data_IF_471452555938
#
_entry.id   IF_471452555938
#
_cell.length_a   1.000
_cell.length_b   1.000
_cell.length_c   1.000
_cell.angle_alpha   90.00
_cell.angle_beta   90.00
_cell.angle_gamma   90.00
#
_symmetry.space_group_name_H-M   'P 1'
#
loop_
_entity.id
_entity.type
_entity.pdbx_description
1 polymer ?
#
# COMPACT_ATOMS: atom_id res chain seq x y z
N UNK A 1 -16.81 -3.05 23.90
CA UNK A 1 -16.32 -4.09 22.69
C UNK A 1 -15.01 -4.89 23.54
N UNK A 2 -15.54 -6.38 23.02
CA UNK A 2 -14.42 -6.98 23.18
C UNK A 2 -14.00 -7.60 22.28
N UNK A 3 -12.95 -7.90 22.29
CA UNK A 3 -11.82 -8.16 20.96
C UNK A 3 -12.15 -10.06 20.88
N UNK A 4 -13.27 -10.68 19.70
CA UNK A 4 -13.77 -12.00 19.72
C UNK A 4 -12.42 -12.65 18.65
N UNK A 5 -11.54 -12.14 18.40
CA UNK A 5 -11.12 -12.81 17.45
C UNK A 5 -9.52 -12.17 16.66
N UNK A 6 -8.74 -12.70 16.37
CA UNK A 6 -7.50 -12.06 15.51
C UNK A 6 -7.58 -13.18 13.95
N UNK A 7 -7.92 -12.72 13.01
CA UNK A 7 -7.85 -13.42 11.56
C UNK A 7 -6.54 -13.27 10.92
N UNK A 8 -6.01 -13.94 10.61
CA UNK A 8 -4.34 -14.44 10.27
C UNK A 8 -4.64 -14.16 8.39
N UNK A 9 -4.64 -13.39 7.41
CA UNK A 9 -3.91 -13.12 6.17
C UNK A 9 -3.25 -13.44 5.55
N UNK A 10 -2.65 -14.34 4.94
CA UNK A 10 -1.41 -15.09 4.52
C UNK A 10 -1.42 -15.35 2.72
N UNK A 11 -0.89 -14.72 1.77
CA UNK A 11 -0.74 -15.30 0.44
C UNK A 11 0.65 -14.72 -0.51
N UNK A 12 1.01 -15.19 -1.06
CA UNK A 12 2.24 -14.07 -2.04
C UNK A 12 1.38 -13.25 -2.73
N UNK A 13 2.03 -12.23 -2.66
CA UNK A 13 2.42 -10.89 -3.74
C UNK A 13 2.79 -11.37 -4.96
N UNK A 14 2.53 -11.59 -6.28
CA UNK A 14 3.67 -11.34 -7.04
C UNK A 14 3.24 -10.16 -8.09
N UNK A 15 4.96 -9.30 -8.42
CA UNK A 15 4.73 -8.34 -9.30
C UNK A 15 4.14 -8.77 -10.77
N UNK A 16 3.48 -8.17 -11.48
CA UNK A 16 3.09 -8.16 -12.84
C UNK A 16 3.81 -7.47 -13.72
N UNK A 17 4.69 -6.62 -12.96
CA UNK A 17 5.30 -5.40 -13.59
C UNK A 17 6.58 -5.10 -12.61
N UNK A 18 7.51 -4.42 -12.69
CA UNK A 18 8.13 -3.99 -12.19
C UNK A 18 7.90 -2.76 -10.97
N UNK A 19 8.82 -3.03 -10.18
CA UNK A 19 7.59 -2.73 -8.59
C UNK A 19 8.88 -1.34 -8.38
N UNK A 20 8.82 0.04 -8.18
CA UNK A 20 9.41 0.98 -7.52
C UNK A 20 8.89 1.42 -6.30
N UNK A 21 9.58 1.19 -5.05
CA UNK A 21 8.92 2.12 -3.38
C UNK A 21 9.96 2.75 -3.18
N UNK A 22 10.15 4.16 -3.10
CA UNK A 22 11.80 4.86 -3.11
C UNK A 22 11.80 4.84 -1.25
N UNK A 23 12.64 4.39 -1.12
CA UNK A 23 13.74 4.52 -0.06
C UNK A 23 13.78 5.78 1.07
N UNK A 24 13.37 6.74 1.01
CA UNK A 24 13.10 8.21 1.36
C UNK A 24 14.50 8.86 1.15
N UNK A 25 15.36 9.16 2.09
CA UNK A 25 16.35 9.89 1.68
C UNK A 25 17.24 9.10 1.41
N UNK A 26 17.41 9.32 0.01
CA UNK A 26 19.16 8.51 -0.48
C UNK A 26 19.97 9.80 -0.46
N UNK A 27 21.05 9.00 0.25
CA UNK A 27 22.45 9.78 0.18
C UNK A 27 22.73 9.96 -1.50
N UNK A 28 22.96 11.26 -1.61
CA UNK A 28 23.81 11.44 -3.26
C UNK A 28 24.84 10.35 -3.33
N UNK A 29 24.79 9.08 -3.84
CA UNK A 29 26.13 9.10 -3.90
C UNK A 29 26.83 9.21 -5.64
N UNK A 30 27.33 9.82 -5.80
CA UNK A 30 27.81 10.31 -7.13
C UNK A 30 28.22 9.16 -8.20
N UNK A 31 27.58 9.09 -9.01
CA UNK A 31 27.47 7.71 -10.15
C UNK A 31 26.69 6.19 -9.76
N UNK A 32 25.68 6.91 -8.62
CA UNK A 32 24.96 5.62 -8.36
C UNK A 32 23.31 5.99 -9.20
N UNK A 33 22.49 5.14 -8.64
CA UNK A 33 21.35 5.12 -8.98
C UNK A 33 20.67 6.42 -8.53
N UNK A 34 19.68 7.01 -9.28
CA UNK A 34 19.21 8.48 -8.95
C UNK A 34 17.95 8.12 -7.73
N UNK A 35 17.52 7.29 -7.90
CA UNK A 35 16.20 6.79 -7.07
C UNK A 35 16.43 4.88 -7.16
N UNK A 36 16.70 4.89 -5.23
CA UNK A 36 16.66 3.65 -4.84
C UNK A 36 15.74 3.35 -4.73
N UNK A 37 15.25 2.00 -4.38
CA UNK A 37 13.99 1.34 -3.60
C UNK A 37 14.49 1.15 -2.53
N UNK A 38 13.18 0.73 -1.51
CA UNK A 38 13.48 0.70 -0.05
C UNK A 38 14.09 -0.62 -0.29
N UNK A 39 15.37 -1.16 0.95
CA UNK A 39 15.84 -1.96 1.29
C UNK A 39 15.88 -2.26 3.37
N UNK A 40 15.86 -3.33 3.25
CA UNK A 40 15.88 -3.82 5.16
C UNK A 40 17.21 -3.64 5.38
N UNK A 41 17.33 -2.58 6.53
CA UNK A 41 18.90 -2.33 6.91
C UNK A 41 19.82 -3.60 6.93
N UNK A 42 19.85 -4.07 7.79
CA UNK A 42 20.38 -5.48 8.13
C UNK A 42 20.91 -6.43 6.66
N UNK A 43 19.58 -6.65 5.92
CA UNK A 43 19.57 -8.05 4.81
C UNK A 43 20.08 -7.35 3.42
N UNK A 44 19.88 -5.75 3.13
CA UNK A 44 19.97 -5.08 2.17
C UNK A 44 18.79 -5.99 0.99
N UNK A 45 18.03 -6.27 1.17
CA UNK A 45 16.61 -6.90 0.34
C UNK A 45 15.51 -5.92 0.40
N UNK A 46 14.84 -5.69 -0.94
CA UNK A 46 13.78 -4.85 -1.30
C UNK A 46 12.48 -5.70 -0.27
N UNK A 47 12.25 -5.01 0.12
CA UNK A 47 11.15 -5.39 0.93
C UNK A 47 9.53 -4.19 0.60
N UNK A 48 8.08 -4.65 0.83
CA UNK A 48 7.03 -3.65 0.69
C UNK A 48 6.47 -3.49 2.31
N UNK A 49 6.86 -2.30 2.16
CA UNK A 49 6.30 -1.53 3.46
C UNK A 49 4.73 -2.05 4.04
N UNK A 50 4.18 -2.39 5.07
CA UNK A 50 2.49 -2.63 5.49
C UNK A 50 1.88 -1.59 5.08
N UNK A 51 2.74 -0.40 5.37
CA UNK A 51 2.31 1.25 5.53
C UNK A 51 1.86 1.85 4.18
N UNK A 52 2.49 1.30 3.13
CA UNK A 52 2.48 1.50 1.99
C UNK A 52 1.11 0.83 1.53
N UNK A 53 0.87 -0.15 1.59
CA UNK A 53 0.23 -0.99 1.30
C UNK A 53 -1.57 -0.83 2.25
N UNK A 54 -1.44 -0.58 3.24
CA UNK A 54 -2.10 0.15 3.82
C UNK A 54 -2.88 1.06 3.42
N UNK A 55 -1.78 2.46 2.99
CA UNK A 55 -2.23 3.48 2.54
C UNK A 55 -2.90 3.59 1.11
N UNK A 56 -2.33 2.65 0.13
CA UNK A 56 -2.76 2.26 -1.13
C UNK A 56 -3.95 1.67 -1.19
N UNK A 57 -4.53 0.61 -0.30
CA UNK A 57 -5.98 0.22 0.05
C UNK A 57 -6.87 0.95 0.06
N UNK A 58 -6.83 1.45 1.46
CA UNK A 58 -7.15 2.90 2.16
C UNK A 58 -7.86 3.66 0.95
N UNK A 59 -6.66 4.43 0.45
CA UNK A 59 -7.04 5.38 -0.94
C UNK A 59 -7.99 4.71 -1.86
N UNK A 60 -8.17 3.67 -2.26
CA UNK A 60 -8.98 2.87 -3.14
C UNK A 60 -10.01 3.23 -2.92
N UNK A 61 -9.82 2.57 -1.83
CA UNK A 61 -11.50 2.43 -1.24
C UNK A 61 -12.02 3.69 -0.69
N UNK A 62 -11.50 4.92 -0.74
CA UNK A 62 -11.94 6.08 -0.46
C UNK A 62 -12.52 6.73 -1.67
N UNK A 63 -11.44 6.12 -3.32
CA UNK A 63 -12.33 6.59 -4.27
C UNK A 63 -13.89 6.23 -4.56
N UNK A 64 -13.55 4.30 -4.38
CA UNK A 64 -14.50 3.87 -4.94
C UNK A 64 -16.21 4.26 -4.06
N UNK A 65 -16.15 4.93 -2.52
CA UNK A 65 -17.06 5.39 -1.72
C UNK A 65 -17.89 6.59 -2.32
N UNK A 66 -16.87 7.11 -3.15
CA UNK A 66 -17.49 8.35 -3.72
C UNK A 66 -17.10 9.45 -2.97
N UNK A 67 -16.49 9.86 -2.01
CA UNK A 67 -16.38 10.59 -0.47
C UNK A 67 -14.77 11.03 -0.56
N UNK A 68 -13.93 11.31 -1.46
CA UNK A 68 -12.57 10.93 -1.53
C UNK A 68 -12.56 12.64 -1.41
N UNK A 69 -11.51 13.02 -0.67
CA UNK A 69 -11.05 14.34 -0.87
C UNK A 69 -9.93 14.90 -0.45
N UNK A 70 -8.91 16.12 -0.50
CA UNK A 70 -7.31 15.93 -0.21
C UNK A 70 -6.96 15.45 0.94
N UNK A 71 -7.44 15.42 2.00
CA UNK A 71 -7.18 14.69 3.24
C UNK A 71 -7.95 13.32 3.39
N UNK A 72 -7.45 11.84 3.85
CA UNK A 72 -7.91 10.94 4.22
C UNK A 72 -8.90 11.44 4.97
N UNK A 73 -10.25 10.27 4.67
CA UNK A 73 -11.94 10.39 5.31
C UNK A 73 -11.96 10.26 6.85
N UNK A 74 -12.44 11.56 7.83
CA UNK A 74 -12.91 11.77 8.63
C UNK A 74 -14.38 12.00 9.07
N UNK A 75 -14.66 11.93 10.46
CA UNK A 75 -15.78 12.17 10.82
C UNK A 75 -16.63 13.33 9.81
N UNK A 76 -16.06 14.67 9.23
CA UNK A 76 -16.74 15.55 8.28
C UNK A 76 -17.19 14.77 7.28
N UNK A 77 -16.58 13.94 6.25
CA UNK A 77 -17.09 13.43 5.27
C UNK A 77 -18.09 12.10 5.46
N UNK A 78 -18.12 11.27 6.90
CA UNK A 78 -19.15 10.80 7.06
C UNK A 78 -20.79 11.46 8.11
N UNK A 79 -20.32 12.24 8.29
CA UNK A 79 -21.82 14.19 8.48
C UNK A 79 -21.87 14.49 7.49
N UNK A 80 -21.44 14.53 6.17
CA UNK A 80 -21.54 15.19 4.79
C UNK A 80 -22.34 13.62 4.15
N UNK A 81 -22.15 12.29 4.12
CA UNK A 81 -22.41 11.58 3.48
C UNK A 81 -23.94 11.89 2.35
N UNK A 82 -23.44 11.87 0.80
CA UNK A 82 -25.10 11.95 0.47
C UNK A 82 -26.06 11.21 0.53
N UNK A 83 -26.13 9.69 0.91
CA UNK A 83 -26.67 8.63 1.47
C UNK A 83 -26.07 7.67 2.42
N UNK A 84 -27.50 7.02 2.83
CA UNK A 84 -26.67 5.50 3.61
C UNK A 84 -25.99 4.57 3.28
N UNK A 85 -25.73 4.76 1.91
CA UNK A 85 -24.51 3.51 1.86
C UNK A 85 -23.74 4.07 1.64
N UNK A 86 -23.18 5.14 1.06
CA UNK A 86 -21.91 6.34 1.35
C UNK A 86 -21.75 6.40 2.55
N UNK A 87 -22.90 6.41 3.51
CA UNK A 87 -22.01 6.90 4.92
C UNK A 87 -21.91 5.54 5.58
N UNK A 88 -22.35 4.34 5.35
CA UNK A 88 -21.72 2.76 5.37
C UNK A 88 -20.62 2.30 5.06
N UNK A 89 -20.12 3.01 3.97
CA UNK A 89 -19.14 2.76 3.58
C UNK A 89 -17.80 3.42 3.84
N UNK A 90 -17.95 4.66 4.27
CA UNK A 90 -17.00 5.92 4.86
C UNK A 90 -16.73 5.02 6.34
N UNK A 91 -18.01 4.56 6.96
CA UNK A 91 -17.81 3.64 8.21
C UNK A 91 -17.41 2.77 8.51
N UNK A 92 -16.80 1.64 7.20
CA UNK A 92 -16.24 0.48 7.27
C UNK A 92 -14.72 0.84 6.76
N UNK A 93 -14.62 1.64 5.79
CA UNK A 93 -13.01 2.93 5.96
C UNK A 93 -12.83 3.05 7.49
N UNK A 94 -13.42 3.51 7.84
CA UNK A 94 -12.80 4.57 9.10
C UNK A 94 -12.17 3.41 10.28
N UNK A 95 -13.48 2.26 10.21
CA UNK A 95 -12.92 1.02 11.33
C UNK A 95 -12.18 0.22 10.90
N UNK A 96 -11.66 -0.25 9.52
CA UNK A 96 -10.93 -0.80 9.06
C UNK A 96 -9.26 -0.08 9.47
N UNK A 97 -9.41 1.13 8.81
CA UNK A 97 -8.07 1.62 8.57
C UNK A 97 -7.95 3.23 10.00
N UNK A 98 -8.81 3.05 10.65
CA UNK A 98 -8.89 4.21 11.53
C UNK A 98 -8.60 4.82 11.35
N UNK A 99 -9.36 6.51 12.20
CA UNK A 99 -9.67 8.03 12.14
C UNK A 99 -8.12 8.67 12.29
N UNK A 100 -7.65 9.66 11.57
CA UNK A 100 -7.10 10.47 12.46
C UNK A 100 -7.33 11.32 13.76
N UNK A 101 -6.04 11.37 14.33
CA UNK A 101 -7.13 11.27 16.02
C UNK A 101 -7.24 12.84 16.36
N UNK A 102 -6.61 14.04 15.44
CA UNK A 102 -7.15 15.43 15.57
C UNK A 102 -8.51 16.37 15.24
N UNK A 103 -9.23 15.10 14.12
CA UNK A 103 -10.06 15.30 13.65
C UNK A 103 -11.91 15.31 14.01
N UNK A 104 -11.82 13.91 15.10
CA UNK A 104 -12.73 13.33 15.54
C UNK A 104 -13.22 13.38 17.05
N UNK A 105 -14.40 13.87 18.02
CA UNK A 105 -14.56 13.99 18.95
C UNK A 105 -14.89 12.71 19.28
N UNK A 106 -14.84 12.53 20.92
CA UNK A 106 -14.76 11.34 21.81
C UNK A 106 -15.58 10.56 21.58
N UNK A 107 -17.11 10.57 21.04
CA UNK A 107 -17.98 9.83 20.91
C UNK A 107 -18.06 9.18 19.33
N UNK A 108 -17.79 9.78 18.54
CA UNK A 108 -17.69 9.32 17.25
C UNK A 108 -16.16 8.54 16.99
N UNK A 109 -14.89 9.08 17.87
CA UNK A 109 -14.31 7.79 18.27
C UNK A 109 -14.51 6.62 19.03
N UNK A 110 -15.25 6.44 19.87
CA UNK A 110 -15.86 5.51 20.56
C UNK A 110 -17.16 4.74 19.04
N UNK A 111 -17.79 5.04 18.48
CA UNK A 111 -18.87 3.95 17.45
C UNK A 111 -17.65 4.18 16.87
N UNK A 112 -16.57 4.51 16.13
CA UNK A 112 -15.88 3.65 15.26
C UNK A 112 -14.75 2.52 16.10
N UNK A 113 -14.20 3.04 16.79
CA UNK A 113 -13.33 2.02 17.85
C UNK A 113 -12.49 1.86 17.20
N UNK A 114 -11.55 0.50 17.91
CA UNK A 114 -10.23 0.56 17.06
C UNK A 114 -9.98 0.42 15.64
N UNK A 115 -8.72 0.47 15.08
CA UNK A 115 -8.62 -0.07 13.76
C UNK A 115 -8.29 -1.46 14.16
N UNK A 116 -9.29 -2.09 12.95
CA UNK A 116 -9.43 -3.59 12.65
C UNK A 116 -8.11 -4.26 12.09
N UNK A 117 -7.11 -3.11 10.68
CA UNK A 117 -6.52 -4.27 10.40
C UNK A 117 -5.21 -3.87 10.84
N UNK A 118 -4.45 -4.49 10.86
CA UNK A 118 -2.65 -4.46 10.42
C UNK A 118 -1.96 -5.66 9.37
N UNK A 119 -1.54 -4.16 8.88
CA UNK A 119 -0.43 -4.86 7.76
C UNK A 119 0.80 -5.02 7.73
N UNK A 120 1.06 -6.26 7.58
CA UNK A 120 2.93 -6.53 7.75
C UNK A 120 3.79 -5.89 6.77
N UNK A 121 5.25 -5.36 7.09
CA UNK A 121 6.05 -5.46 5.98
C UNK A 121 5.82 -7.06 5.82
N UNK A 122 6.05 -7.37 3.91
CA UNK A 122 6.13 -8.12 3.03
C UNK A 122 7.77 -8.55 2.60
N UNK A 123 8.56 -8.87 2.99
CA UNK A 123 9.80 -9.64 2.99
C UNK A 123 9.72 -10.19 1.47
N UNK A 124 10.99 -10.55 0.56
CA UNK A 124 11.14 -10.76 -0.58
C UNK A 124 10.70 -12.93 0.24
N UNK A 125 10.01 -13.17 -0.76
CA UNK A 125 9.32 -14.72 -0.46
C UNK A 125 11.10 -15.48 -0.94
N UNK A 126 11.08 -16.51 0.38
CA UNK A 126 12.96 -17.24 0.35
C UNK A 126 13.29 -18.38 -0.52
N UNK A 127 11.71 -18.68 -1.09
CA UNK A 127 12.20 -20.00 -2.18
C UNK A 127 12.02 -18.85 -3.84
N UNK A 128 11.83 -17.67 -3.84
CA UNK A 128 12.40 -17.06 -4.40
C UNK A 128 13.64 -16.23 -4.71
N UNK A 129 13.93 -16.11 -3.50
CA UNK A 129 15.85 -15.44 -3.30
C UNK A 129 16.71 -16.39 -3.50
N UNK A 130 16.29 -17.70 -2.88
CA UNK A 130 17.38 -19.20 -2.99
C UNK A 130 17.37 -18.99 -4.22
N UNK A 131 16.26 -19.18 -5.46
CA UNK A 131 16.14 -19.15 -7.25
C UNK A 131 16.85 -18.22 -8.05
N UNK A 132 17.51 -17.46 -7.44
CA UNK A 132 17.71 -16.08 -8.07
C UNK A 132 19.47 -15.80 -7.66
N UNK A 133 19.49 -16.49 -6.21
CA UNK A 133 20.90 -16.80 -5.81
C UNK A 133 21.52 -17.97 -6.42
N UNK A 134 20.93 -19.01 -6.79
CA UNK A 134 21.54 -20.04 -8.05
C UNK A 134 21.71 -19.90 -9.34
N UNK A 135 20.88 -18.99 -9.78
CA UNK A 135 20.88 -18.59 -11.08
C UNK A 135 21.99 -17.43 -11.02
N UNK A 136 22.61 -16.61 -9.89
CA UNK A 136 23.53 -15.70 -10.18
C UNK A 136 22.37 -14.55 -10.42
N UNK A 137 21.53 -13.83 -10.23
CA UNK A 137 20.61 -13.15 -10.56
C UNK A 137 20.24 -11.87 -9.31
N UNK A 138 20.49 -10.91 -9.92
CA UNK A 138 20.38 -9.65 -8.94
C UNK A 138 18.73 -9.34 -8.67
N UNK A 139 18.53 -9.21 -7.19
CA UNK A 139 17.10 -8.70 -6.54
C UNK A 139 16.74 -7.61 -7.09
N UNK A 140 17.41 -6.55 -8.24
CA UNK A 140 17.00 -5.27 -8.35
C UNK A 140 17.45 -4.81 -10.12
N UNK A 141 16.50 -4.18 -10.33
CA UNK A 141 17.18 -3.76 -11.82
C UNK A 141 16.99 -2.29 -12.35
N UNK A 142 18.34 -1.33 -12.14
CA UNK A 142 17.99 0.00 -13.08
C UNK A 142 17.10 0.16 -14.20
N UNK A 143 16.20 1.08 -14.61
CA UNK A 143 15.46 1.49 -14.86
C UNK A 143 16.14 2.34 -15.81
N UNK A 144 16.11 2.84 -17.22
CA UNK A 144 16.76 4.30 -17.56
C UNK A 144 15.50 5.17 -17.95
N UNK A 145 15.04 6.27 -17.55
CA UNK A 145 13.92 7.21 -18.03
C UNK A 145 14.32 8.08 -18.81
N UNK A 146 13.51 8.65 -19.81
CA UNK A 146 14.33 10.38 -20.55
C UNK A 146 12.84 10.70 -20.19
N UNK A 147 12.76 12.17 -20.43
CA UNK A 147 12.42 13.28 -20.52
C UNK A 147 11.97 13.70 -22.57
N UNK A 148 11.26 13.04 -22.96
CA UNK A 148 11.01 14.12 -24.68
C UNK A 148 10.87 15.07 -24.28
N UNK A 149 11.37 15.88 -25.03
CA UNK A 149 11.12 17.50 -25.52
C UNK A 149 10.62 17.34 -26.77
N UNK A 150 9.08 17.61 -27.16
CA UNK A 150 7.90 17.49 -27.89
C UNK A 150 8.35 18.36 -29.01
N UNK A 151 9.17 18.99 -29.40
CA UNK A 151 9.46 20.30 -29.83
C UNK A 151 10.37 19.58 -30.89
N UNK A 152 11.99 19.65 -30.05
CA UNK A 152 12.82 19.38 -30.97
C UNK A 152 13.37 17.67 -31.13
N UNK A 153 12.28 16.72 -30.55
CA UNK A 153 12.54 15.54 -30.36
C UNK A 153 13.84 14.73 -30.13
N UNK A 154 14.30 15.13 -28.96
CA UNK A 154 15.29 15.01 -28.33
C UNK A 154 15.37 14.80 -26.71
N UNK A 155 16.05 13.40 -26.16
CA UNK A 155 15.77 12.93 -24.91
C UNK A 155 16.24 13.98 -24.01
N UNK A 156 16.43 14.39 -23.23
CA UNK A 156 16.27 15.72 -22.58
C UNK A 156 16.27 14.70 -20.92
N UNK A 157 17.19 14.97 -19.81
CA UNK A 157 17.08 14.82 -18.25
C UNK A 157 16.69 12.96 -17.83
N UNK A 158 17.84 12.32 -18.52
CA UNK A 158 18.06 11.22 -18.48
C UNK A 158 18.22 10.65 -16.75
N UNK A 159 17.57 9.91 -16.30
CA UNK A 159 17.61 9.16 -15.08
C UNK A 159 17.72 8.03 -14.86
N UNK A 160 18.00 7.23 -13.79
CA UNK A 160 17.74 5.80 -13.46
C UNK A 160 16.86 5.96 -12.34
N UNK A 161 16.05 4.43 -12.27
CA UNK A 161 14.98 4.68 -11.28
C UNK A 161 15.59 2.98 -10.64
N UNK A 162 15.75 2.55 -9.71
CA UNK A 162 16.28 1.22 -9.24
C UNK A 162 14.54 0.61 -9.13
N UNK A 163 14.25 -0.81 -8.95
CA UNK A 163 13.14 -1.01 -9.64
C UNK A 163 13.20 -2.55 -8.56
N UNK A 164 12.53 -3.49 -8.50
CA UNK A 164 12.15 -4.73 -8.28
C UNK A 164 11.27 -5.74 -9.59
N UNK A 165 12.47 -6.32 -9.85
CA UNK A 165 11.89 -6.61 -11.66
C UNK A 165 10.38 -7.35 -11.42
N UNK A 166 9.27 -7.89 -12.51
CA UNK A 166 8.50 -8.37 -12.21
C UNK A 166 8.59 -10.29 -12.90
N UNK A 167 7.53 -10.50 -11.87
CA UNK A 167 7.97 -12.13 -11.12
C UNK A 167 8.17 -12.11 -10.24
N UNK A 168 8.96 -10.80 -8.86
CA UNK A 168 9.42 -10.86 -7.86
C UNK A 168 8.11 -11.78 -6.67
N UNK A 169 8.77 -12.20 -5.65
CA UNK A 169 7.49 -12.73 -5.16
C UNK A 169 7.85 -12.00 -3.52
N UNK A 170 6.55 -11.94 -2.82
CA UNK A 170 6.75 -11.24 -1.51
C UNK A 170 5.79 -12.05 -0.46
N UNK A 171 6.19 -12.55 0.83
CA UNK A 171 5.36 -12.73 1.20
C UNK A 171 4.19 -12.32 2.49
N UNK A 172 3.33 -11.84 1.67
CA UNK A 172 2.14 -10.91 2.15
C UNK A 172 1.59 -11.52 3.38
N UNK A 173 0.98 -10.61 4.63
CA UNK A 173 0.37 -11.07 5.61
C UNK A 173 -0.11 -9.78 5.95
N UNK A 174 -1.72 -9.85 6.62
CA UNK A 174 -2.44 -9.18 7.45
C UNK A 174 -3.00 -9.60 8.53
N UNK A 175 -3.49 -9.25 9.33
CA UNK A 175 -4.67 -9.76 10.46
C UNK A 175 -5.61 -8.30 10.46
N UNK A 176 -6.61 -9.22 10.84
CA UNK A 176 -8.35 -8.59 10.94
C UNK A 176 -8.56 -8.86 12.67
N UNK A 177 -8.48 -7.06 13.26
CA UNK A 177 -9.24 -7.74 14.56
C UNK A 177 -10.99 -7.86 14.13
N UNK A 178 -11.24 -8.79 14.82
CA UNK A 178 -12.97 -8.87 14.91
C UNK A 178 -13.48 -8.89 16.05
N UNK A 179 -14.38 -7.44 16.86
CA UNK A 179 -14.74 -7.26 17.69
C UNK A 179 -16.68 -7.79 17.88
N UNK A 180 -16.89 -8.06 19.41
CA UNK A 180 -18.31 -8.08 19.07
C UNK A 180 -18.69 -6.67 18.57
N UNK A 181 -20.25 -6.95 17.73
CA UNK A 181 -20.69 -6.01 17.60
C UNK A 181 -20.35 -5.48 15.83
N UNK A 182 -19.10 -6.31 15.14
CA UNK A 182 -18.62 -5.95 14.33
C UNK A 182 -19.52 -7.08 12.39
N UNK A 183 -19.50 -6.04 11.89
CA UNK A 183 -20.53 -6.58 10.74
C UNK A 183 -19.15 -7.35 9.51
N UNK A 184 -19.76 -8.45 9.63
CA UNK A 184 -19.22 -9.41 8.06
C UNK A 184 -18.86 -8.56 6.72
N UNK A 185 -19.39 -7.25 6.42
CA UNK A 185 -19.40 -6.43 5.50
C UNK A 185 -18.39 -5.61 5.62
N UNK A 186 -17.79 -5.43 6.64
CA UNK A 186 -16.12 -5.21 7.16
C UNK A 186 -15.24 -6.12 6.16
N UNK A 187 -15.27 -7.39 6.46
CA UNK A 187 -14.62 -8.28 5.69
C UNK A 187 -14.36 -8.31 4.22
N UNK A 188 -15.46 -7.80 3.59
CA UNK A 188 -16.04 -7.92 2.07
C UNK A 188 -15.49 -6.51 1.64
N UNK A 189 -15.65 -5.48 2.89
CA UNK A 189 -14.60 -4.09 2.18
C UNK A 189 -13.03 -4.37 2.03
N UNK A 190 -12.81 -5.05 2.84
CA UNK A 190 -11.33 -5.80 3.13
C UNK A 190 -10.79 -6.34 2.04
N UNK A 191 -11.61 -7.04 1.39
CA UNK A 191 -11.46 -8.37 0.14
C UNK A 191 -11.57 -7.00 -0.66
N UNK A 192 -12.57 -6.31 -1.13
CA UNK A 192 -12.45 -5.74 -2.49
C UNK A 192 -11.59 -4.03 -2.37
N UNK A 193 -10.94 -4.30 -1.60
CA UNK A 193 -10.00 -3.29 -1.03
C UNK A 193 -8.81 -4.23 -2.07
N UNK A 194 -8.05 -5.02 -1.37
CA UNK A 194 -7.17 -5.93 -2.08
C UNK A 194 -7.74 -5.94 -3.28
N UNK A 195 -9.15 -6.40 -4.00
CA UNK A 195 -8.94 -6.48 -5.29
C UNK A 195 -8.72 -5.55 -5.98
N UNK A 196 -9.36 -4.16 -5.31
CA UNK A 196 -8.96 -2.99 -6.77
C UNK A 196 -7.12 -2.83 -6.55
N UNK A 197 -6.43 -3.29 -5.66
CA UNK A 197 -5.01 -3.26 -5.35
C UNK A 197 -4.55 -4.38 -6.78
N UNK A 198 -5.59 -5.22 -7.08
CA UNK A 198 -4.71 -6.01 -7.94
C UNK A 198 -4.88 -5.58 -9.40
N UNK A 199 -5.83 -4.42 -9.66
CA UNK A 199 -6.07 -3.73 -10.96
C UNK A 199 -5.57 -2.65 -11.15
N UNK A 200 -4.76 -2.11 -10.12
CA UNK A 200 -3.95 -0.72 -10.02
C UNK A 200 -2.39 -1.14 -9.76
N UNK A 201 -1.90 0.08 -9.26
CA UNK A 201 -0.61 0.22 -9.15
C UNK A 201 -0.04 0.33 -7.81
N UNK A 202 0.79 -0.44 -7.35
CA UNK A 202 1.36 0.31 -5.85
C UNK A 202 2.86 0.70 -6.32
N UNK A 203 2.97 1.89 -5.56
CA UNK A 203 4.01 2.56 -5.90
C UNK A 203 4.43 3.95 -6.97
N UNK A 204 5.27 4.30 -6.83
CA UNK A 204 5.15 5.63 -7.96
C UNK A 204 5.54 4.98 -9.46
N UNK A 205 6.24 5.80 -10.28
CA UNK A 205 6.27 5.68 -11.49
C UNK A 205 5.43 4.85 -12.38
N UNK A 206 4.15 4.35 -11.79
CA UNK A 206 3.01 3.90 -12.43
C UNK A 206 3.57 2.57 -13.22
N UNK A 207 4.51 1.97 -11.99
CA UNK A 207 4.70 0.46 -12.19
C UNK A 207 3.49 -0.47 -10.94
#
# INVERSE_FOLDING_TARGET
MQLINIHIIEATLVLQTGLHIGGGDSEIHIGGIDNEVIKHPVSGEPYIPGSSLKGKIRSLLEWKSGAVQEAPLGKKEYDNAQNEQQAAAIKQILQLFGISGDTADENFQKEIGHTRVSFWDCPLNRDYVKRLDSDNLPLTEAKSENRINRIAGTAEHPRQTERVPAGAQFDFKLTVKQFDGDEEALLDTLLQGLKLLEWDSLGGNGS
#
